data_IF_407879401123
#
_entry.id   IF_407879401123
#
_cell.length_a   1.000
_cell.length_b   1.000
_cell.length_c   1.000
_cell.angle_alpha   90.00
_cell.angle_beta   90.00
_cell.angle_gamma   90.00
#
_symmetry.space_group_name_H-M   'P 1'
#
loop_
_entity.id
_entity.type
_entity.pdbx_description
1 polymer ?
#
# COMPACT_ATOMS: atom_id res chain seq x y z
N UNK A 1 -5.71 -26.05 9.04
CA UNK A 1 -4.34 -25.12 8.92
C UNK A 1 -4.82 -23.78 10.03
N UNK A 2 -3.47 -23.31 10.92
CA UNK A 2 -4.03 -22.77 11.79
C UNK A 2 -3.74 -21.14 11.45
N UNK A 3 -5.15 -20.55 10.99
CA UNK A 3 -4.90 -19.51 10.45
C UNK A 3 -4.29 -18.26 11.04
N UNK A 4 -3.14 -17.34 10.80
CA UNK A 4 -2.29 -16.67 11.40
C UNK A 4 -3.59 -15.33 12.11
N UNK A 5 -2.79 -15.50 13.82
CA UNK A 5 -3.51 -14.59 14.61
C UNK A 5 -3.15 -13.03 13.95
N UNK A 6 -4.21 -12.33 14.16
CA UNK A 6 -4.12 -10.99 13.25
C UNK A 6 -4.25 -9.93 14.67
N UNK A 7 -3.62 -8.53 14.79
CA UNK A 7 -3.87 -7.86 15.34
C UNK A 7 -5.20 -7.03 14.82
N UNK A 8 -6.26 -6.64 15.35
CA UNK A 8 -7.60 -5.96 14.82
C UNK A 8 -7.82 -4.92 15.48
N UNK A 9 -7.85 -3.71 14.84
CA UNK A 9 -8.13 -2.23 15.04
C UNK A 9 -9.74 -2.32 14.94
N UNK A 10 -11.20 -2.62 16.37
CA UNK A 10 -12.06 -2.15 15.99
C UNK A 10 -12.53 -0.56 16.64
N UNK A 11 -13.34 0.32 16.08
CA UNK A 11 -13.41 1.62 16.28
C UNK A 11 -15.07 1.65 15.66
N UNK A 12 -15.65 1.82 17.00
CA UNK A 12 -17.08 2.01 16.96
C UNK A 12 -17.94 2.66 18.58
N UNK A 13 -18.76 4.05 18.33
CA UNK A 13 -18.58 4.37 19.67
C UNK A 13 -19.88 3.90 20.93
N UNK A 14 -20.45 2.45 19.90
CA UNK A 14 -21.47 1.73 20.24
C UNK A 14 -20.65 0.50 21.36
N UNK A 15 -20.55 0.77 22.80
CA UNK A 15 -19.66 -0.54 23.50
C UNK A 15 -20.41 -1.58 23.25
N UNK A 16 -21.60 -2.11 23.11
CA UNK A 16 -22.12 -3.13 22.89
C UNK A 16 -21.53 -3.77 21.73
N UNK A 17 -21.68 -3.14 20.57
CA UNK A 17 -21.14 -3.67 19.08
C UNK A 17 -19.42 -4.09 18.91
N UNK A 18 -18.93 -2.71 19.87
CA UNK A 18 -17.20 -3.46 20.14
C UNK A 18 -16.98 -4.54 20.82
N UNK A 19 -18.12 -4.91 22.24
CA UNK A 19 -17.56 -6.24 23.02
C UNK A 19 -18.12 -7.48 21.81
N UNK A 20 -19.42 -7.12 21.42
CA UNK A 20 -19.46 -8.10 20.35
C UNK A 20 -18.60 -8.84 19.26
N UNK A 21 -17.93 -7.82 18.87
CA UNK A 21 -16.94 -8.14 17.85
C UNK A 21 -15.58 -7.97 18.50
N UNK A 22 -15.72 -8.07 19.51
CA UNK A 22 -14.16 -8.08 20.50
C UNK A 22 -14.44 -10.22 20.93
N UNK A 23 -15.52 -10.30 21.42
CA UNK A 23 -15.83 -11.49 21.34
C UNK A 23 -15.59 -12.81 20.27
N UNK A 24 -16.58 -12.21 19.22
CA UNK A 24 -15.88 -13.24 18.34
C UNK A 24 -14.88 -13.07 17.69
N UNK A 25 -14.19 -12.14 17.88
CA UNK A 25 -12.65 -11.89 16.95
C UNK A 25 -11.42 -12.65 17.93
N UNK A 26 -11.67 -12.49 19.47
CA UNK A 26 -11.16 -13.30 20.44
C UNK A 26 -11.05 -14.94 20.34
N UNK A 27 -12.09 -15.46 19.84
CA UNK A 27 -12.72 -16.45 20.26
C UNK A 27 -11.90 -17.06 18.76
N UNK A 28 -11.83 -16.70 17.63
CA UNK A 28 -10.79 -16.76 16.67
C UNK A 28 -9.46 -16.85 16.71
N UNK A 29 -9.35 -16.23 17.83
CA UNK A 29 -7.45 -16.14 17.89
C UNK A 29 -6.80 -14.77 17.69
N UNK A 30 -7.50 -13.98 17.26
CA UNK A 30 -7.05 -12.51 17.01
C UNK A 30 -7.07 -11.65 18.26
N UNK A 31 -5.82 -11.00 18.54
CA UNK A 31 -5.82 -9.61 18.92
C UNK A 31 -6.07 -8.87 19.04
N UNK A 32 -7.43 -8.18 19.71
CA UNK A 32 -8.13 -7.10 19.59
C UNK A 32 -7.55 -5.71 20.02
N UNK A 33 -7.76 -4.86 19.32
CA UNK A 33 -7.23 -3.20 19.72
C UNK A 33 -8.89 -2.91 19.62
N UNK A 34 -9.30 -2.19 20.46
CA UNK A 34 -10.78 -1.37 20.46
C UNK A 34 -10.34 0.48 21.08
N UNK A 35 -11.38 1.06 20.36
CA UNK A 35 -11.20 2.51 20.06
C UNK A 35 -12.96 2.65 20.24
N UNK A 36 -12.47 3.58 20.97
CA UNK A 36 -14.72 4.63 21.16
C UNK A 36 -14.76 5.37 20.55
N UNK A 37 -13.76 6.14 19.89
CA UNK A 37 -14.04 7.14 18.76
C UNK A 37 -12.79 7.20 17.69
N UNK A 38 -13.16 8.44 17.11
CA UNK A 38 -11.94 8.28 16.08
C UNK A 38 -10.53 8.90 15.85
N UNK A 39 -10.62 9.51 17.42
CA UNK A 39 -9.52 9.85 17.94
C UNK A 39 -9.11 8.64 18.26
N UNK A 40 -8.78 8.01 19.11
CA UNK A 40 -8.26 6.82 19.83
C UNK A 40 -8.45 5.92 18.89
N UNK A 41 -8.90 5.62 17.94
CA UNK A 41 -8.59 4.87 16.51
C UNK A 41 -7.53 5.35 15.99
N UNK A 42 -7.25 6.59 15.54
CA UNK A 42 -5.78 6.84 14.35
C UNK A 42 -4.46 6.61 15.92
N UNK A 43 -4.91 7.18 16.83
CA UNK A 43 -3.60 6.75 18.10
C UNK A 43 -3.28 5.41 17.90
N UNK A 44 -4.64 4.39 18.14
CA UNK A 44 -3.80 3.03 18.15
C UNK A 44 -3.92 2.05 17.41
N UNK A 45 -3.94 3.20 15.62
CA UNK A 45 -3.52 2.39 14.82
C UNK A 45 -2.02 3.02 14.40
N UNK A 46 -1.59 3.98 15.03
CA UNK A 46 -0.15 4.37 15.07
C UNK A 46 0.67 3.87 15.92
N UNK A 47 0.18 3.03 17.05
CA UNK A 47 0.95 2.62 17.93
C UNK A 47 1.40 1.41 18.01
N UNK A 48 0.08 0.52 17.55
CA UNK A 48 -0.39 -0.62 17.87
C UNK A 48 0.02 -1.97 16.55
N UNK A 49 0.35 -0.90 15.45
CA UNK A 49 0.33 -1.21 13.89
C UNK A 49 -0.27 -3.04 13.72
N UNK A 50 -2.07 -2.23 13.51
CA UNK A 50 -2.53 -3.12 13.25
C UNK A 50 -2.65 -3.83 11.95
N UNK A 51 -2.94 -5.20 11.52
CA UNK A 51 -3.56 -6.31 10.61
C UNK A 51 -4.33 -5.64 9.51
N UNK A 52 -4.99 -5.23 10.47
CA UNK A 52 -6.61 -5.20 9.70
C UNK A 52 -7.58 -4.00 10.64
N UNK A 53 -8.41 -2.95 10.17
CA UNK A 53 -9.62 -1.91 10.47
C UNK A 53 -11.03 -2.84 10.84
N UNK A 54 -11.53 -2.49 11.42
CA UNK A 54 -13.12 -2.75 11.38
C UNK A 54 -13.39 -0.68 11.91
N UNK A 55 -14.08 -0.28 10.75
CA UNK A 55 -14.18 1.40 11.54
C UNK A 55 -15.82 1.53 11.21
N UNK A 56 -16.73 1.95 12.60
CA UNK A 56 -18.11 2.32 12.25
C UNK A 56 -17.59 3.57 11.79
N UNK A 57 -18.73 4.28 10.50
CA UNK A 57 -18.89 5.08 10.22
C UNK A 57 -19.44 6.55 10.83
N UNK A 58 -19.82 6.17 11.89
CA UNK A 58 -20.73 7.73 12.73
C UNK A 58 -19.50 7.34 14.07
N UNK A 59 -18.70 8.12 14.43
CA UNK A 59 -17.77 7.92 15.69
C UNK A 59 -17.78 9.34 15.79
N UNK A 60 -18.14 9.93 17.19
CA UNK A 60 -17.50 11.14 17.80
C UNK A 60 -16.05 11.72 17.30
N UNK A 61 -15.73 13.24 17.50
CA UNK A 61 -14.73 13.85 16.76
C UNK A 61 -14.42 13.16 15.60
N UNK A 62 -14.46 12.29 14.77
CA UNK A 62 -13.47 11.63 13.67
C UNK A 62 -14.65 10.68 13.08
N UNK A 63 -15.20 10.81 11.61
CA UNK A 63 -15.92 10.00 11.43
C UNK A 63 -15.28 8.85 10.76
N UNK A 64 -15.82 7.23 10.20
CA UNK A 64 -14.74 6.45 10.72
C UNK A 64 -13.88 6.45 8.71
N UNK A 65 -14.22 7.47 8.07
CA UNK A 65 -14.12 7.74 7.02
C UNK A 65 -12.68 8.66 6.78
N UNK A 66 -12.65 9.20 7.73
CA UNK A 66 -11.58 10.32 7.95
C UNK A 66 -10.64 9.50 8.39
N UNK A 67 -10.53 8.63 9.96
CA UNK A 67 -10.13 7.39 10.32
C UNK A 67 -9.39 6.78 9.13
N UNK A 68 -10.21 6.20 8.21
CA UNK A 68 -9.95 5.56 7.80
C UNK A 68 -8.42 6.27 6.33
N UNK A 69 -9.29 7.14 5.92
CA UNK A 69 -8.19 8.06 4.89
C UNK A 69 -6.22 8.31 6.11
N UNK A 70 -6.49 8.59 7.29
CA UNK A 70 -5.06 8.66 7.85
C UNK A 70 -4.72 7.72 7.78
N UNK A 71 -5.17 6.24 8.18
CA UNK A 71 -4.80 5.24 8.90
C UNK A 71 -3.94 4.75 7.27
N UNK A 72 -4.33 5.11 6.38
CA UNK A 72 -3.82 4.69 4.69
C UNK A 72 -3.12 5.40 4.55
N UNK A 73 -2.94 6.83 4.79
CA UNK A 73 -2.22 7.54 4.54
C UNK A 73 -0.59 7.47 5.51
N UNK A 74 -0.72 6.52 6.30
CA UNK A 74 0.61 6.29 7.21
C UNK A 74 0.77 4.77 6.94
N UNK A 75 0.28 4.04 7.29
CA UNK A 75 0.35 2.93 6.87
C UNK A 75 -0.64 1.83 6.17
N UNK A 76 -0.46 2.13 4.77
CA UNK A 76 -1.78 1.00 4.47
C UNK A 76 -2.11 -0.37 4.53
N UNK A 77 -3.78 -0.77 5.37
CA UNK A 77 -3.49 -2.09 6.15
C UNK A 77 -5.47 -2.40 5.17
N UNK A 78 -5.77 -3.40 5.25
CA UNK A 78 -6.86 -3.97 5.00
C UNK A 78 -7.84 -3.23 5.99
N UNK A 79 -8.74 -2.22 5.57
CA UNK A 79 -10.25 -1.55 5.98
C UNK A 79 -11.60 -2.07 5.61
N UNK A 80 -12.31 -2.49 6.25
CA UNK A 80 -13.19 -3.25 6.37
C UNK A 80 -14.50 -1.19 6.89
N UNK A 81 -15.22 -1.10 6.70
CA UNK A 81 -16.46 -0.31 7.25
C UNK A 81 -17.48 -1.22 7.66
N UNK A 82 -17.75 -0.35 9.04
CA UNK A 82 -19.54 -1.13 9.37
C UNK A 82 -20.18 -0.32 9.55
N UNK A 83 -21.62 -0.82 8.42
CA UNK A 83 -22.88 0.79 8.68
C UNK A 83 -23.96 0.11 8.72
N UNK A 84 -24.65 1.50 9.39
CA UNK A 84 -26.14 0.68 9.45
C UNK A 84 -26.71 0.90 7.73
N UNK A 85 -27.77 0.47 8.00
CA UNK A 85 -28.63 -0.52 6.79
C UNK A 85 -29.02 1.29 5.98
N UNK A 86 -29.02 2.51 6.00
CA UNK A 86 -29.80 3.34 5.53
C UNK A 86 -29.01 4.38 5.06
N UNK A 87 -26.99 4.04 4.78
CA UNK A 87 -26.16 4.81 4.77
C UNK A 87 -25.82 5.05 3.33
N UNK A 88 -26.60 4.60 2.27
CA UNK A 88 -26.11 5.00 1.31
C UNK A 88 -25.23 6.28 0.34
N UNK A 89 -25.98 7.44 1.25
CA UNK A 89 -24.76 8.55 0.94
C UNK A 89 -23.40 8.60 1.31
N UNK A 90 -23.35 7.97 2.69
CA UNK A 90 -21.47 7.48 3.24
C UNK A 90 -21.19 6.46 2.41
N UNK A 91 -21.93 5.55 1.34
CA UNK A 91 -21.73 4.51 1.09
C UNK A 91 -20.76 5.04 -0.47
N UNK A 92 -20.99 6.36 -1.01
CA UNK A 92 -20.59 7.06 -2.51
C UNK A 92 -19.53 7.60 -2.02
N UNK A 93 -19.43 8.53 -0.16
CA UNK A 93 -18.17 8.70 -0.02
C UNK A 93 -17.00 7.66 0.03
N UNK A 94 -17.51 6.42 0.95
CA UNK A 94 -16.17 5.36 1.29
C UNK A 94 -16.15 4.65 -0.56
N UNK A 95 -16.69 4.85 -1.30
CA UNK A 95 -15.92 4.48 -2.58
C UNK A 95 -14.99 5.47 -3.32
N UNK A 96 -15.06 6.27 -2.51
CA UNK A 96 -13.78 6.87 -2.85
C UNK A 96 -12.05 6.67 -2.43
N UNK A 97 -12.38 6.08 -1.13
CA UNK A 97 -11.17 5.24 -0.41
C UNK A 97 -11.21 4.22 -0.91
N UNK A 98 -10.03 3.54 -0.76
CA UNK A 98 -9.75 2.09 -1.16
C UNK A 98 -9.52 1.13 0.37
N UNK A 99 -11.16 1.16 0.26
CA UNK A 99 -11.66 0.26 1.30
C UNK A 99 -12.04 -1.11 0.63
N UNK A 100 -11.31 -2.24 1.71
CA UNK A 100 -11.73 -3.59 1.02
C UNK A 100 -13.00 -4.30 1.16
N UNK A 101 -13.74 -3.62 2.29
CA UNK A 101 -15.25 -4.41 2.58
C UNK A 101 -16.05 -2.86 3.12
N UNK A 102 -17.40 -4.24 3.40
CA UNK A 102 -18.35 -3.25 4.42
C UNK A 102 -19.39 -4.16 4.98
N UNK A 103 -19.75 -4.04 6.42
CA UNK A 103 -20.17 -5.08 7.20
C UNK A 103 -21.36 -3.93 7.68
N UNK A 104 -22.70 -4.69 7.69
CA UNK A 104 -24.17 -4.36 7.60
C UNK A 104 -24.31 -4.09 9.34
N UNK A 105 -24.57 -3.96 9.86
CA UNK A 105 -24.73 -3.89 11.33
C UNK A 105 -26.26 -3.91 11.63
N UNK A 106 -26.67 -5.44 12.21
CA UNK A 106 -25.75 -5.59 13.61
C UNK A 106 -24.78 -7.08 12.48
N UNK A 107 -23.52 -6.56 13.08
CA UNK A 107 -22.57 -8.37 12.29
C UNK A 107 -22.60 -9.14 12.59
N UNK A 108 -22.89 -10.34 11.89
CA UNK A 108 -22.81 -11.57 12.39
C UNK A 108 -21.61 -12.10 12.01
N UNK A 109 -21.48 -13.22 12.60
CA UNK A 109 -19.90 -13.95 12.95
C UNK A 109 -19.61 -14.76 11.27
N UNK A 110 -20.44 -15.32 10.98
CA UNK A 110 -20.17 -15.45 9.62
C UNK A 110 -19.85 -14.78 8.85
N UNK A 111 -20.77 -13.70 8.43
CA UNK A 111 -20.38 -12.63 7.17
C UNK A 111 -19.17 -11.85 7.98
N UNK A 112 -18.63 -11.80 9.10
CA UNK A 112 -17.75 -10.79 9.55
C UNK A 112 -16.39 -11.96 9.07
N UNK A 113 -16.27 -13.08 9.54
CA UNK A 113 -15.22 -14.12 8.93
C UNK A 113 -14.55 -13.95 7.12
N UNK A 114 -15.98 -14.23 6.53
CA UNK A 114 -15.71 -13.84 5.16
C UNK A 114 -15.77 -12.99 4.75
N UNK A 115 -16.49 -11.67 4.83
CA UNK A 115 -15.76 -10.47 4.64
C UNK A 115 -14.04 -10.31 5.19
N UNK A 116 -13.87 -10.20 6.15
CA UNK A 116 -12.31 -10.17 6.74
C UNK A 116 -11.48 -11.02 5.94
N UNK A 117 -11.84 -12.40 5.21
CA UNK A 117 -10.69 -13.13 4.47
C UNK A 117 -10.76 -12.34 3.09
N UNK A 118 -11.87 -11.97 2.30
CA UNK A 118 -11.73 -11.47 1.28
C UNK A 118 -11.48 -9.68 1.15
N UNK A 119 -11.56 -9.22 2.02
CA UNK A 119 -10.67 -7.83 2.17
C UNK A 119 -8.95 -8.25 2.42
N UNK A 120 -8.34 -8.81 3.62
CA UNK A 120 -7.18 -9.00 3.56
C UNK A 120 -6.51 -9.84 2.13
N UNK A 121 -7.41 -10.97 1.77
CA UNK A 121 -7.23 -11.08 -0.06
C UNK A 121 -6.84 -10.12 -1.04
N UNK A 122 -7.65 -9.43 -1.14
CA UNK A 122 -7.95 -8.34 -1.86
C UNK A 122 -6.75 -7.20 -1.95
N UNK A 123 -6.67 -6.98 -0.55
CA UNK A 123 -5.26 -5.59 -0.16
C UNK A 123 -4.14 -6.58 -0.62
N UNK A 124 -4.07 -7.96 -0.38
CA UNK A 124 -2.66 -8.20 -0.33
C UNK A 124 -2.46 -8.31 -2.22
N UNK A 125 -3.28 -8.62 -2.98
CA UNK A 125 -3.26 -8.85 -4.33
C UNK A 125 -2.69 -7.49 -4.90
N UNK A 126 -4.02 -6.72 -4.39
CA UNK A 126 -3.62 -5.49 -4.98
C UNK A 126 -2.00 -4.29 -4.68
N UNK A 127 -1.52 -4.47 -3.51
CA UNK A 127 -0.09 -4.32 -3.02
C UNK A 127 0.38 -5.46 -3.68
N UNK A 128 0.44 -6.39 -4.35
CA UNK A 128 1.51 -6.90 -5.04
C UNK A 128 0.95 -6.82 -6.43
N UNK A 129 0.18 -6.22 -7.15
CA UNK A 129 0.25 -5.58 -8.58
C UNK A 129 0.60 -4.28 -8.55
N UNK A 130 0.98 -3.56 -7.76
CA UNK A 130 1.44 -2.42 -7.08
C UNK A 130 2.62 -2.68 -7.30
N UNK A 131 3.70 -3.15 -6.51
CA UNK A 131 5.00 -3.87 -6.47
C UNK A 131 5.38 -4.24 -7.69
N UNK A 132 4.92 -4.66 -8.71
CA UNK A 132 5.29 -4.84 -9.93
C UNK A 132 4.76 -4.05 -11.05
N UNK A 133 3.98 -3.03 -10.91
CA UNK A 133 4.14 -1.98 -11.52
C UNK A 133 5.36 -1.05 -11.65
N UNK A 134 5.38 -0.89 -9.88
CA UNK A 134 7.10 -0.08 -9.78
C UNK A 134 8.16 -0.69 -10.39
N UNK A 135 8.48 -2.13 -10.14
CA UNK A 135 9.82 -3.37 -10.40
C UNK A 135 9.69 -2.79 -12.37
N UNK A 136 8.70 -2.86 -13.18
CA UNK A 136 8.46 -2.61 -14.16
C UNK A 136 8.57 -1.45 -14.79
N UNK A 137 8.26 -0.55 -14.45
CA UNK A 137 8.79 1.37 -14.67
C UNK A 137 9.89 1.56 -14.17
N UNK A 138 10.71 0.55 -12.95
CA UNK A 138 11.97 0.78 -12.96
C UNK A 138 12.76 -0.03 -14.31
N UNK A 139 12.42 -0.90 -14.56
CA UNK A 139 13.78 -1.52 -14.96
C UNK A 139 12.91 -1.45 -17.06
N UNK A 140 12.05 -0.78 -17.08
CA UNK A 140 11.81 0.55 -18.56
C UNK A 140 12.67 1.65 -18.17
N UNK A 141 12.56 2.69 -16.88
CA UNK A 141 13.34 3.86 -16.96
C UNK A 141 14.87 3.31 -16.84
N UNK A 142 15.25 2.59 -16.51
CA UNK A 142 17.11 1.39 -16.11
C UNK A 142 16.98 1.21 -18.19
N UNK A 143 16.07 0.88 -18.32
CA UNK A 143 16.57 0.87 -20.57
C UNK A 143 16.66 1.57 -20.94
N UNK A 144 15.47 2.46 -20.65
CA UNK A 144 15.50 3.71 -21.14
C UNK A 144 17.10 4.95 -21.01
N UNK A 145 17.68 4.57 -19.59
CA UNK A 145 19.01 5.38 -19.34
C UNK A 145 19.84 4.73 -20.49
N UNK A 146 20.57 3.57 -20.26
CA UNK A 146 20.95 2.46 -20.80
C UNK A 146 21.28 2.35 -22.07
N UNK A 147 20.29 2.30 -22.97
CA UNK A 147 19.60 3.21 -24.43
C UNK A 147 20.35 4.44 -24.78
N UNK A 148 19.88 5.17 -23.80
CA UNK A 148 20.28 6.64 -24.09
C UNK A 148 22.28 6.59 -24.04
N UNK A 149 22.61 6.23 -23.00
CA UNK A 149 24.11 6.21 -22.64
C UNK A 149 24.64 5.53 -24.14
N UNK A 150 24.13 4.44 -24.36
CA UNK A 150 24.99 3.39 -25.71
C UNK A 150 25.09 5.13 -26.70
N UNK A 151 23.77 5.61 -26.73
CA UNK A 151 24.23 6.83 -27.79
C UNK A 151 24.81 7.42 -28.12
N UNK A 152 25.24 8.26 -26.74
CA UNK A 152 26.26 9.14 -26.28
C UNK A 152 27.57 8.12 -26.62
N UNK A 153 27.64 7.12 -26.29
CA UNK A 153 29.07 6.51 -26.44
C UNK A 153 29.03 6.07 -27.97
N UNK A 154 28.32 5.63 -28.48
CA UNK A 154 28.19 5.69 -30.22
C UNK A 154 28.81 6.77 -30.78
N UNK A 155 28.34 8.03 -30.77
CA UNK A 155 28.65 9.51 -31.18
C UNK A 155 30.41 9.80 -30.69
N UNK A 156 30.82 8.91 -29.80
CA UNK A 156 32.44 9.15 -29.44
C UNK A 156 32.82 7.77 -30.35
N UNK A 157 32.51 7.18 -31.32
CA UNK A 157 33.23 5.78 -31.75
C UNK A 157 32.95 4.52 -31.30
N UNK A 158 32.32 4.37 -30.84
CA UNK A 158 32.12 2.88 -30.08
C UNK A 158 31.05 2.49 -31.11
N UNK A 159 30.99 0.75 -31.45
CA UNK A 159 30.16 0.31 -32.01
C UNK A 159 29.05 -0.08 -30.62
N UNK A 160 27.56 -0.50 -30.92
CA UNK A 160 26.27 -0.50 -30.22
C UNK A 160 27.02 -1.99 -29.11
N UNK A 161 27.01 -2.83 -29.38
CA UNK A 161 28.04 -4.14 -28.63
C UNK A 161 28.78 -3.78 -27.63
N UNK A 162 30.29 -2.71 -28.20
CA UNK A 162 31.01 -2.45 -27.36
C UNK A 162 30.31 -1.13 -26.41
N UNK A 163 29.89 -0.10 -26.39
CA UNK A 163 28.91 0.64 -25.73
C UNK A 163 28.05 -0.05 -24.34
N UNK A 164 27.60 -0.81 -24.96
CA UNK A 164 26.69 -1.65 -23.68
C UNK A 164 27.76 -2.51 -22.95
N UNK A 165 28.79 -2.96 -23.73
CA UNK A 165 29.47 -3.96 -23.23
C UNK A 165 30.23 -3.06 -21.77
N UNK A 166 30.69 -1.85 -22.34
CA UNK A 166 31.23 -1.05 -21.58
C UNK A 166 30.62 -0.27 -20.39
N UNK A 167 29.35 -0.36 -20.76
CA UNK A 167 28.16 0.19 -19.41
C UNK A 167 28.47 -0.96 -18.39
N UNK A 168 28.15 -1.91 -18.74
CA UNK A 168 28.09 -3.32 -18.17
C UNK A 168 29.98 -3.68 -17.12
N UNK A 169 30.71 -3.58 -17.98
CA UNK A 169 31.86 -3.88 -17.17
C UNK A 169 32.40 -2.64 -16.32
N UNK A 170 31.74 -1.78 -16.22
CA UNK A 170 32.20 -0.38 -15.72
C UNK A 170 31.35 -0.58 -14.79
N UNK A 171 30.04 -0.72 -14.42
CA UNK A 171 28.76 -1.32 -13.26
C UNK A 171 29.20 -2.29 -12.64
N UNK A 172 29.75 -3.81 -13.20
CA UNK A 172 30.70 -4.50 -12.53
C UNK A 172 31.90 -4.13 -11.71
N UNK A 173 32.69 -3.29 -12.13
CA UNK A 173 33.98 -3.04 -11.78
C UNK A 173 33.66 -1.94 -10.07
N UNK A 174 32.51 -1.40 -10.80
CA UNK A 174 32.15 -0.36 -9.56
C UNK A 174 31.26 -0.83 -8.27
N UNK A 175 30.98 -2.14 -8.57
CA UNK A 175 29.60 -2.83 -8.01
C UNK A 175 28.40 -2.10 -7.55
N UNK A 176 28.21 -1.13 -8.73
CA UNK A 176 26.65 -0.86 -9.22
C UNK A 176 26.01 -1.04 -10.76
N UNK A 177 24.73 -0.51 -10.52
CA UNK A 177 23.68 -0.63 -11.28
C UNK A 177 24.68 -0.22 -12.76
N UNK A 178 23.72 -0.90 -13.79
CA UNK A 178 24.11 -0.23 -15.25
C UNK A 178 23.36 1.58 -15.62
N UNK A 179 22.03 1.36 -14.96
CA UNK A 179 21.41 2.52 -14.81
C UNK A 179 22.04 3.77 -14.17
N UNK A 180 22.82 3.33 -13.45
CA UNK A 180 23.55 4.44 -12.53
C UNK A 180 24.89 4.98 -13.44
N UNK A 181 25.37 3.95 -13.94
CA UNK A 181 26.47 4.19 -15.24
C UNK A 181 26.15 5.17 -15.99
N UNK A 182 24.89 4.24 -16.75
CA UNK A 182 24.15 5.12 -17.67
C UNK A 182 24.19 6.89 -17.47
N UNK A 183 23.55 6.90 -16.37
CA UNK A 183 22.82 8.08 -15.69
C UNK A 183 24.23 9.21 -15.56
N UNK A 184 25.81 8.32 -15.12
CA UNK A 184 26.97 9.08 -14.86
C UNK A 184 27.67 9.59 -16.95
N UNK A 185 27.26 8.83 -17.70
CA UNK A 185 27.42 9.14 -18.67
C UNK A 185 26.90 10.04 -19.81
N UNK A 186 25.07 10.18 -19.30
CA UNK A 186 24.50 11.31 -19.43
C UNK A 186 24.61 12.39 -19.14
N UNK A 187 24.97 12.23 -18.32
CA UNK A 187 25.40 13.70 -17.26
C UNK A 187 26.58 14.49 -17.50
N UNK A 188 27.49 13.83 -17.90
CA UNK A 188 29.00 14.45 -18.63
C UNK A 188 28.85 14.77 -19.69
N UNK A 189 27.89 13.98 -20.90
CA UNK A 189 27.83 14.54 -22.19
C UNK A 189 26.33 15.36 -22.25
N UNK A 190 25.41 15.95 -21.10
CA UNK A 190 24.94 17.19 -21.04
C UNK A 190 26.02 18.41 -20.16
N UNK A 191 26.95 18.59 -19.57
CA UNK A 191 27.94 19.19 -19.08
C UNK A 191 28.94 19.38 -20.04
N UNK A 192 29.43 18.84 -20.95
CA UNK A 192 30.23 19.12 -22.28
C UNK A 192 29.48 19.74 -23.36
N UNK A 193 27.71 19.99 -23.43
CA UNK A 193 27.56 20.40 -24.30
C UNK A 193 27.17 19.71 -25.69
N UNK A 194 27.64 18.16 -25.27
CA UNK A 194 27.29 17.09 -26.55
C UNK A 194 25.32 16.56 -26.20
N UNK A 195 24.78 16.78 -25.41
CA UNK A 195 23.68 16.71 -25.71
C UNK A 195 22.64 18.23 -25.71
N UNK A 196 22.18 18.61 -26.25
CA UNK A 196 20.91 19.76 -25.91
C UNK A 196 19.77 18.82 -25.22
N UNK A 197 19.22 19.41 -24.06
CA UNK A 197 17.54 18.89 -23.85
C UNK A 197 16.59 19.01 -24.56
#
# INVERSE_FOLDING_TARGET
MSEKSLRVLIADDESIIRMGLRTILTELGHTVLSAADGIEAVTLAQREDPDIALLDIRMPFRDGLEVAAEILKHRPIPIIILTAYNESALLERAAELPVQGYLVKPVKRDDLIATMRVAIATFNQQRQLAQKVDELEEKLTARKLIERAKGVLMKHGMGEEEAYHHIQMTARSRRTTMSKIAQEIIDRALKSGELRH
#
